data_IF_603825663227
#
_entry.id   IF_603825663227
#
_cell.length_a   1.000
_cell.length_b   1.000
_cell.length_c   1.000
_cell.angle_alpha   90.00
_cell.angle_beta   90.00
_cell.angle_gamma   90.00
#
_symmetry.space_group_name_H-M   'P 1'
#
loop_
_entity.id
_entity.type
_entity.pdbx_description
1 polymer ?
#
# COMPACT_ATOMS: atom_id res chain seq x y z
N UNK A 1 28.13 56.56 -58.12
CA UNK A 1 27.28 57.36 -57.10
C UNK A 1 26.84 56.39 -56.84
N UNK A 2 27.28 55.60 -55.26
CA UNK A 2 27.23 54.44 -54.68
C UNK A 2 26.05 54.54 -53.46
N UNK A 3 24.84 54.17 -53.72
CA UNK A 3 24.02 54.18 -52.50
C UNK A 3 24.00 52.90 -51.50
N UNK A 4 24.77 53.08 -50.85
CA UNK A 4 24.31 52.09 -49.09
C UNK A 4 23.36 51.80 -49.20
N UNK A 5 22.66 51.02 -49.10
CA UNK A 5 21.18 50.36 -48.48
C UNK A 5 21.92 50.17 -47.02
N UNK A 6 21.01 50.76 -46.17
CA UNK A 6 21.21 50.27 -44.38
C UNK A 6 19.90 49.25 -44.22
N UNK A 7 20.71 48.54 -43.18
CA UNK A 7 19.31 47.27 -42.90
C UNK A 7 18.63 47.87 -41.85
N UNK A 8 17.10 47.51 -42.53
CA UNK A 8 16.34 48.22 -41.67
C UNK A 8 16.05 47.78 -40.29
N UNK A 9 16.21 48.30 -39.13
CA UNK A 9 15.55 47.85 -37.49
C UNK A 9 15.11 47.33 -36.80
N UNK A 10 13.84 46.87 -37.83
CA UNK A 10 12.26 46.91 -37.96
C UNK A 10 12.39 44.99 -37.14
N UNK A 11 13.41 44.37 -36.77
CA UNK A 11 12.49 42.88 -36.31
C UNK A 11 13.27 42.98 -34.75
N UNK A 12 13.42 44.08 -34.82
CA UNK A 12 14.75 44.25 -33.03
C UNK A 12 13.58 43.95 -32.21
N UNK A 13 12.20 44.65 -32.05
CA UNK A 13 11.58 45.04 -30.38
C UNK A 13 10.46 43.58 -30.23
N UNK A 14 10.71 42.82 -31.57
CA UNK A 14 9.88 41.74 -30.96
C UNK A 14 10.56 40.66 -30.53
N UNK A 15 11.65 40.30 -31.12
CA UNK A 15 12.99 39.70 -30.83
C UNK A 15 13.23 39.75 -29.46
N UNK A 16 13.46 40.99 -28.79
CA UNK A 16 13.69 41.47 -27.59
C UNK A 16 12.80 40.92 -26.96
N UNK A 17 11.24 41.50 -26.92
CA UNK A 17 10.35 40.80 -25.90
C UNK A 17 10.26 39.60 -25.95
N UNK A 18 10.26 38.58 -26.75
CA UNK A 18 10.36 36.92 -26.90
C UNK A 18 11.31 36.51 -26.02
N UNK A 19 12.65 37.07 -26.04
CA UNK A 19 13.78 36.93 -25.22
C UNK A 19 13.76 37.46 -23.65
N UNK A 20 12.70 38.60 -23.29
CA UNK A 20 12.41 38.67 -22.27
C UNK A 20 11.47 37.95 -21.37
N UNK A 21 9.79 37.53 -22.12
CA UNK A 21 9.29 36.70 -21.97
C UNK A 21 10.13 34.67 -21.71
N UNK A 22 11.08 34.74 -22.08
CA UNK A 22 11.99 33.64 -22.58
C UNK A 22 12.26 33.34 -20.66
N UNK A 23 13.04 34.29 -20.54
CA UNK A 23 13.95 34.87 -19.65
C UNK A 23 12.64 34.73 -18.03
N UNK A 24 11.79 35.20 -18.36
CA UNK A 24 10.71 35.23 -17.19
C UNK A 24 10.38 33.99 -16.73
N UNK A 25 9.59 33.15 -18.16
CA UNK A 25 9.42 32.16 -17.96
C UNK A 25 10.76 30.71 -17.39
N UNK A 26 11.96 31.20 -17.86
CA UNK A 26 12.92 30.29 -17.03
C UNK A 26 13.14 30.64 -15.83
N UNK A 27 12.73 31.84 -15.07
CA UNK A 27 13.20 32.44 -13.78
C UNK A 27 11.96 31.67 -12.96
N UNK A 28 10.60 31.87 -13.79
CA UNK A 28 9.41 31.31 -13.29
C UNK A 28 9.47 29.84 -13.30
N UNK A 29 9.57 28.59 -13.56
CA UNK A 29 10.65 27.98 -13.81
C UNK A 29 11.79 27.16 -12.75
N UNK A 30 12.41 27.52 -12.61
CA UNK A 30 13.74 27.68 -11.64
C UNK A 30 13.09 27.90 -10.36
N UNK A 31 12.26 28.98 -10.18
CA UNK A 31 11.57 29.06 -8.86
C UNK A 31 10.75 27.87 -8.41
N UNK A 32 9.86 27.66 -9.20
CA UNK A 32 9.07 26.40 -8.97
C UNK A 32 9.95 25.45 -8.29
N UNK A 33 11.06 25.03 -9.36
CA UNK A 33 11.54 23.86 -9.25
C UNK A 33 12.29 23.89 -7.80
N UNK A 34 12.78 24.90 -7.17
CA UNK A 34 13.30 25.12 -6.05
C UNK A 34 12.07 25.01 -5.12
N UNK A 35 10.98 25.38 -4.81
CA UNK A 35 9.44 25.66 -4.48
C UNK A 35 9.44 23.99 -3.76
N UNK A 36 9.44 23.43 -5.34
CA UNK A 36 8.94 21.71 -5.13
C UNK A 36 10.17 20.95 -4.77
N UNK A 37 11.23 21.17 -4.62
CA UNK A 37 12.52 20.69 -4.33
C UNK A 37 12.76 20.97 -2.83
N UNK A 38 12.51 21.89 -1.97
CA UNK A 38 12.18 22.47 -0.88
C UNK A 38 11.09 21.29 -0.18
N UNK A 39 10.03 21.53 -0.70
CA UNK A 39 8.99 21.27 -0.50
C UNK A 39 8.74 19.25 -0.25
N UNK A 40 9.35 18.24 -1.35
CA UNK A 40 9.68 17.24 -1.18
C UNK A 40 10.71 16.92 -0.24
N UNK A 41 11.92 17.93 -0.17
CA UNK A 41 12.91 17.24 1.13
C UNK A 41 12.70 17.24 2.00
N UNK A 42 11.48 18.86 2.76
CA UNK A 42 10.78 18.69 4.05
C UNK A 42 9.83 17.47 4.51
N UNK A 43 9.70 16.78 3.27
CA UNK A 43 7.96 15.78 3.46
C UNK A 43 8.56 14.57 3.33
N UNK A 44 10.02 14.63 3.35
CA UNK A 44 11.01 12.70 3.46
C UNK A 44 11.27 13.09 4.73
N UNK A 45 11.26 11.66 5.40
CA UNK A 45 11.70 11.14 6.45
C UNK A 45 13.24 11.51 6.76
N UNK A 46 13.78 11.44 8.15
CA UNK A 46 15.17 11.17 8.41
C UNK A 46 16.51 11.54 7.33
N UNK A 47 16.38 12.97 6.78
CA UNK A 47 17.61 13.37 6.04
C UNK A 47 18.91 13.79 6.45
N UNK A 48 20.29 13.03 6.38
CA UNK A 48 21.78 13.88 6.90
C UNK A 48 22.07 14.79 6.12
N UNK A 49 21.47 15.52 5.49
CA UNK A 49 21.77 16.77 4.52
C UNK A 49 20.35 17.88 4.97
N UNK A 50 20.95 18.75 5.04
CA UNK A 50 20.12 19.50 5.75
C UNK A 50 20.34 21.04 5.15
N UNK A 51 18.82 21.51 4.33
CA UNK A 51 18.88 22.68 3.49
C UNK A 51 18.78 23.80 4.32
N UNK A 52 19.58 25.26 3.59
CA UNK A 52 19.98 26.36 4.50
C UNK A 52 17.88 26.81 4.55
N UNK A 53 17.52 27.04 6.01
CA UNK A 53 16.41 28.07 6.15
C UNK A 53 15.39 26.94 5.95
N UNK A 54 15.18 25.59 5.60
CA UNK A 54 14.26 24.62 6.09
C UNK A 54 13.43 24.68 7.14
N UNK A 55 14.22 24.61 8.27
CA UNK A 55 13.68 24.65 9.55
C UNK A 55 12.84 26.28 9.78
N UNK A 56 12.58 26.91 9.70
CA UNK A 56 11.98 28.16 9.27
C UNK A 56 10.39 28.24 8.34
N UNK A 57 10.49 27.30 6.86
CA UNK A 57 9.65 26.97 6.40
C UNK A 57 8.72 26.57 6.23
N UNK A 58 8.68 25.45 7.48
CA UNK A 58 7.51 25.43 8.05
C UNK A 58 6.65 24.20 7.27
N UNK A 59 7.54 23.84 6.05
CA UNK A 59 6.94 23.06 5.16
C UNK A 59 5.37 22.28 5.37
N UNK A 60 5.59 21.60 6.11
CA UNK A 60 4.29 20.90 6.86
C UNK A 60 2.88 21.21 7.03
N UNK A 61 3.13 22.52 7.55
CA UNK A 61 1.90 23.80 7.60
C UNK A 61 0.96 23.80 5.93
N UNK A 62 2.12 23.82 5.02
CA UNK A 62 1.12 24.20 3.36
C UNK A 62 1.40 23.07 2.44
N UNK A 63 2.32 22.02 3.04
CA UNK A 63 2.19 20.80 2.31
C UNK A 63 2.18 19.96 2.98
N UNK A 64 0.92 19.45 3.69
CA UNK A 64 0.66 18.52 4.94
C UNK A 64 0.71 16.83 4.30
N UNK A 65 0.86 16.59 2.86
CA UNK A 65 0.93 15.61 1.93
C UNK A 65 2.49 14.72 2.58
N UNK A 66 2.16 14.03 3.66
CA UNK A 66 3.58 13.15 3.85
C UNK A 66 3.64 12.13 3.08
N UNK A 67 5.01 11.42 2.31
CA UNK A 67 5.30 10.82 1.71
C UNK A 67 5.54 9.49 2.85
N UNK A 68 4.69 9.37 3.84
CA UNK A 68 4.89 8.20 4.87
C UNK A 68 4.52 6.41 4.38
N UNK A 69 5.27 6.28 3.47
CA UNK A 69 5.35 4.95 2.99
C UNK A 69 5.92 3.70 3.52
N UNK A 70 5.82 4.08 4.65
CA UNK A 70 6.39 2.49 6.14
C UNK A 70 5.79 2.48 7.49
N UNK A 71 4.37 3.21 7.30
CA UNK A 71 4.08 3.55 8.75
C UNK A 71 3.67 1.80 9.45
N UNK A 72 3.95 1.04 8.68
CA UNK A 72 3.51 -0.80 9.22
C UNK A 72 4.62 -1.51 9.09
N UNK A 73 4.60 -2.15 10.25
CA UNK A 73 6.18 -2.90 9.92
C UNK A 73 5.83 -3.88 9.08
N UNK A 74 6.92 -4.67 8.25
CA UNK A 74 6.95 -5.32 6.92
C UNK A 74 6.86 -6.45 7.29
N UNK A 75 7.48 -7.58 8.24
CA UNK A 75 7.68 -8.33 9.23
C UNK A 75 6.36 -8.50 10.09
N UNK A 76 4.92 -7.46 10.30
CA UNK A 76 4.61 -7.87 11.11
C UNK A 76 3.38 -9.30 10.55
N UNK A 77 2.89 -9.71 11.24
CA UNK A 77 1.64 -10.97 11.21
C UNK A 77 0.78 -11.04 10.27
N UNK A 78 0.68 -11.40 9.17
CA UNK A 78 -0.26 -11.40 7.86
C UNK A 78 -1.45 -12.41 7.71
N UNK A 79 -2.88 -12.05 8.39
CA UNK A 79 -3.86 -12.85 7.94
C UNK A 79 -3.57 -14.03 6.56
N UNK A 80 -4.34 -14.85 7.04
CA UNK A 80 -4.42 -15.99 5.26
C UNK A 80 -5.56 -16.48 5.82
N UNK A 81 -6.41 -16.43 5.16
CA UNK A 81 -7.82 -16.99 5.38
C UNK A 81 -7.95 -18.18 4.23
N UNK A 82 -8.39 -19.41 5.12
CA UNK A 82 -8.95 -20.75 4.36
C UNK A 82 -10.70 -20.85 4.92
N UNK A 83 -11.05 -21.34 3.97
CA UNK A 83 -12.42 -22.40 3.89
C UNK A 83 -11.84 -23.57 4.14
N UNK A 84 -13.14 -24.30 3.86
CA UNK A 84 -13.09 -25.96 4.09
C UNK A 84 -14.21 -26.14 3.36
N UNK A 85 -13.76 -26.56 1.76
CA UNK A 85 -14.87 -26.71 0.94
C UNK A 85 -14.78 -28.77 0.24
N UNK A 86 -15.76 -29.05 -0.04
CA UNK A 86 -15.52 -30.77 -0.16
C UNK A 86 -14.58 -31.37 0.93
N UNK A 87 -14.40 -31.28 1.87
CA UNK A 87 -13.56 -31.53 2.82
C UNK A 87 -11.92 -31.26 3.02
N UNK A 88 -11.61 -30.09 2.18
CA UNK A 88 -10.50 -29.80 1.85
C UNK A 88 -10.28 -27.98 1.95
N UNK A 89 -9.49 -28.21 2.80
CA UNK A 89 -8.76 -26.65 2.91
C UNK A 89 -8.40 -25.66 1.72
N UNK A 90 -8.98 -24.24 1.15
CA UNK A 90 -8.98 -23.53 -0.08
C UNK A 90 -8.54 -22.62 0.73
N UNK A 91 -7.63 -21.68 0.27
CA UNK A 91 -7.56 -19.53 0.44
C UNK A 91 -8.58 -19.33 0.07
N UNK A 92 -9.29 -18.13 0.75
CA UNK A 92 -10.29 -17.88 0.94
C UNK A 92 -10.29 -16.16 0.87
N UNK A 93 -8.93 -16.24 0.25
CA UNK A 93 -8.35 -14.78 0.44
C UNK A 93 -8.80 -13.90 -1.10
N UNK A 94 -9.80 -12.97 -1.17
CA UNK A 94 -9.93 -12.40 -2.50
C UNK A 94 -9.25 -11.42 -2.88
N UNK A 95 -8.90 -11.91 -4.08
CA UNK A 95 -7.20 -11.41 -4.76
C UNK A 95 -7.54 -10.12 -5.38
N UNK A 96 -6.28 -9.31 -5.52
CA UNK A 96 -6.44 -8.11 -6.26
C UNK A 96 -7.13 -7.65 -7.11
N UNK A 97 -7.88 -6.26 -6.75
CA UNK A 97 -9.20 -6.20 -7.59
C UNK A 97 -8.66 -5.40 -8.71
N UNK A 98 -7.54 -5.75 -9.29
CA UNK A 98 -7.23 -5.68 -10.77
C UNK A 98 -7.32 -6.97 -11.49
N UNK A 99 -8.13 -7.88 -10.90
CA UNK A 99 -8.87 -9.31 -11.85
C UNK A 99 -9.54 -9.10 -12.32
N UNK A 100 -10.33 -9.75 -13.66
CA UNK A 100 -11.22 -9.24 -13.90
C UNK A 100 -12.74 -9.82 -13.68
N UNK A 101 -11.82 -10.58 -12.41
CA UNK A 101 -13.69 -11.23 -11.95
C UNK A 101 -14.18 -9.86 -11.28
N UNK A 102 -12.98 -8.77 -10.68
CA UNK A 102 -13.66 -7.94 -10.13
C UNK A 102 -13.20 -6.80 -10.96
N UNK A 103 -14.43 -7.00 -12.50
CA UNK A 103 -14.63 -5.57 -13.30
C UNK A 103 -13.39 -4.58 -13.11
N UNK A 104 -12.18 -4.93 -13.11
CA UNK A 104 -11.32 -4.02 -12.88
C UNK A 104 -10.45 -3.08 -11.52
N UNK A 105 -11.95 -3.47 -10.59
CA UNK A 105 -11.65 -2.62 -9.12
C UNK A 105 -13.10 -1.67 -9.12
N UNK A 106 -13.61 -1.94 -10.26
CA UNK A 106 -15.52 -1.30 -10.41
C UNK A 106 -16.18 -2.21 -8.78
N UNK A 107 -15.67 -3.82 -9.17
CA UNK A 107 -16.24 -4.49 -7.86
C UNK A 107 -15.49 -4.43 -6.86
N UNK A 108 -15.78 -3.86 -4.88
CA UNK A 108 -15.23 -3.72 -4.10
C UNK A 108 -15.25 -5.08 -3.06
N UNK A 109 -16.25 -5.97 -3.79
CA UNK A 109 -16.22 -7.58 -3.09
C UNK A 109 -14.60 -7.56 -2.55
N UNK A 110 -13.43 -7.33 -3.03
CA UNK A 110 -12.10 -8.26 -2.33
C UNK A 110 -11.93 -6.86 -1.04
N UNK A 111 -12.20 -5.44 -1.26
CA UNK A 111 -12.02 -4.46 -0.46
C UNK A 111 -12.34 -4.64 0.47
N UNK A 112 -14.01 -5.24 0.67
CA UNK A 112 -14.96 -5.40 1.46
C UNK A 112 -14.78 -6.75 2.58
N UNK A 113 -14.21 -7.74 1.97
CA UNK A 113 -13.67 -8.97 2.86
C UNK A 113 -12.39 -8.66 4.08
N UNK A 114 -11.80 -7.51 3.89
CA UNK A 114 -11.07 -7.08 5.08
C UNK A 114 -11.46 -6.49 6.34
N UNK A 115 -12.76 -5.25 5.99
CA UNK A 115 -13.39 -5.32 7.10
C UNK A 115 -14.27 -6.34 7.81
N UNK A 116 -15.15 -7.31 7.22
CA UNK A 116 -15.34 -8.65 7.11
C UNK A 116 -14.42 -9.51 8.15
N UNK A 117 -13.48 -10.06 7.72
CA UNK A 117 -12.57 -10.48 8.52
C UNK A 117 -12.37 -9.39 9.72
N UNK A 118 -12.13 -8.64 10.10
CA UNK A 118 -11.83 -7.34 11.06
C UNK A 118 -13.29 -7.72 12.51
N UNK A 119 -14.43 -7.94 11.55
CA UNK A 119 -15.20 -7.93 12.33
C UNK A 119 -15.81 -9.42 13.08
N UNK A 120 -15.13 -10.64 12.60
CA UNK A 120 -14.82 -11.56 13.12
C UNK A 120 -13.73 -11.81 13.97
N UNK A 121 -12.88 -10.93 13.70
CA UNK A 121 -11.31 -10.95 14.74
C UNK A 121 -12.48 -10.38 16.38
N UNK A 122 -12.67 -9.43 16.29
CA UNK A 122 -13.18 -8.62 17.24
C UNK A 122 -14.09 -9.74 18.22
N UNK A 123 -14.70 -10.60 17.64
CA UNK A 123 -15.25 -11.98 18.61
C UNK A 123 -14.41 -13.12 19.15
N UNK A 124 -13.39 -13.21 18.87
CA UNK A 124 -12.20 -13.88 18.84
C UNK A 124 -11.27 -13.62 20.76
N UNK A 125 -11.33 -14.51 21.37
CA UNK A 125 -10.59 -14.36 22.52
C UNK A 125 -9.19 -14.51 22.11
N UNK A 126 -8.10 -13.90 23.16
CA UNK A 126 -6.48 -14.29 22.78
C UNK A 126 -6.55 -15.69 23.10
N UNK A 127 -7.19 -16.13 24.08
CA UNK A 127 -7.28 -17.67 24.19
C UNK A 127 -7.38 -18.82 22.99
N UNK A 128 -8.59 -17.93 21.97
CA UNK A 128 -8.61 -18.93 21.16
C UNK A 128 -7.80 -19.59 20.17
N UNK A 129 -6.08 -18.49 19.74
CA UNK A 129 -5.63 -18.94 19.21
C UNK A 129 -4.63 -20.24 19.36
N UNK A 130 -4.19 -20.74 18.72
CA UNK A 130 -2.83 -21.82 19.01
C UNK A 130 -1.64 -21.63 18.12
N UNK A 131 -0.42 -22.01 18.84
CA UNK A 131 0.44 -21.68 18.04
C UNK A 131 0.84 -22.97 17.23
N UNK A 132 1.49 -23.23 15.76
CA UNK A 132 1.36 -23.95 14.99
C UNK A 132 2.98 -23.79 14.55
N UNK A 133 3.80 -24.82 14.78
CA UNK A 133 4.85 -24.78 13.85
C UNK A 133 5.23 -25.34 12.48
N UNK A 134 4.35 -26.32 11.63
CA UNK A 134 3.72 -26.45 10.70
C UNK A 134 3.20 -25.89 9.49
N UNK A 135 2.91 -26.05 8.61
CA UNK A 135 2.21 -25.51 7.67
C UNK A 135 0.40 -25.44 8.20
N UNK A 136 0.06 -24.14 8.33
CA UNK A 136 -1.25 -23.46 8.53
C UNK A 136 -2.36 -25.05 8.45
N UNK A 137 -2.03 -25.22 7.44
CA UNK A 137 -2.97 -26.33 6.41
C UNK A 137 -3.36 -27.59 7.37
N UNK A 138 -1.85 -27.81 8.19
CA UNK A 138 -1.60 -29.08 8.71
C UNK A 138 -2.12 -28.62 10.21
N UNK A 139 -2.06 -27.71 11.06
CA UNK A 139 -3.03 -27.31 12.27
C UNK A 139 -4.38 -27.28 12.13
N UNK A 140 -4.89 -26.42 10.99
CA UNK A 140 -6.14 -26.71 10.93
C UNK A 140 -7.10 -27.39 10.47
N UNK A 141 -6.19 -29.17 10.02
CA UNK A 141 -6.54 -30.22 9.65
C UNK A 141 -6.58 -31.18 10.91
N UNK A 142 -5.79 -30.77 12.23
CA UNK A 142 -5.82 -31.26 13.30
C UNK A 142 -6.82 -31.15 14.33
N UNK A 143 -6.86 -32.05 15.02
CA UNK A 143 -8.75 -32.66 15.56
C UNK A 143 -8.59 -30.91 16.66
N UNK A 144 -9.79 -30.21 16.77
CA UNK A 144 -10.06 -29.37 17.60
C UNK A 144 -11.39 -28.93 17.63
N UNK A 145 -11.86 -28.27 18.92
CA UNK A 145 -13.30 -27.42 19.00
C UNK A 145 -13.10 -26.41 18.25
N UNK A 146 -14.22 -25.82 17.13
CA UNK A 146 -14.04 -24.67 16.69
C UNK A 146 -14.67 -23.82 17.42
N UNK A 147 -14.20 -22.43 17.54
CA UNK A 147 -15.38 -21.45 17.82
C UNK A 147 -16.40 -20.83 16.90
N UNK A 148 -17.54 -20.63 17.64
CA UNK A 148 -18.51 -20.14 16.89
C UNK A 148 -18.84 -18.76 16.57
N UNK A 149 -18.64 -18.28 15.61
CA UNK A 149 -19.34 -16.98 15.41
C UNK A 149 -20.19 -16.46 14.70
N UNK A 150 -20.60 -14.98 14.54
CA UNK A 150 -21.55 -15.07 13.53
C UNK A 150 -20.49 -13.97 12.63
N UNK A 151 -21.01 -14.06 11.24
CA UNK A 151 -20.67 -13.36 10.31
C UNK A 151 -21.63 -11.81 10.29
N UNK A 152 -21.54 -10.73 10.69
CA UNK A 152 -22.15 -9.36 10.60
C UNK A 152 -21.91 -8.86 9.34
N UNK A 153 -21.26 -9.22 8.24
CA UNK A 153 -21.40 -8.34 6.83
C UNK A 153 -22.46 -8.72 5.83
N UNK A 154 -22.64 -7.56 5.54
CA UNK A 154 -24.05 -7.45 4.84
C UNK A 154 -23.92 -8.54 3.73
N UNK A 155 -22.59 -8.64 2.85
CA UNK A 155 -22.68 -9.40 2.18
C UNK A 155 -21.15 -10.34 2.39
N UNK A 156 -21.85 -11.66 3.09
CA UNK A 156 -20.56 -12.23 3.98
C UNK A 156 -19.86 -13.36 2.85
N UNK A 157 -18.77 -13.48 2.76
CA UNK A 157 -17.66 -14.37 2.28
C UNK A 157 -17.13 -15.58 2.57
N UNK A 158 -16.83 -15.33 4.06
CA UNK A 158 -16.22 -16.31 4.84
C UNK A 158 -17.79 -16.78 5.64
N UNK A 159 -18.23 -18.26 5.40
CA UNK A 159 -18.97 -18.69 5.90
C UNK A 159 -18.60 -20.11 6.33
N UNK A 160 -19.36 -21.10 7.10
CA UNK A 160 -19.20 -22.44 7.58
C UNK A 160 -17.58 -22.86 8.61
N UNK A 161 -17.17 -23.56 7.78
CA UNK A 161 -15.85 -23.76 8.32
C UNK A 161 -14.65 -23.11 7.95
N UNK A 162 -14.24 -21.66 8.70
CA UNK A 162 -13.10 -21.55 8.17
C UNK A 162 -12.08 -21.40 9.09
N UNK A 163 -11.21 -21.60 8.41
CA UNK A 163 -9.55 -20.89 9.47
C UNK A 163 -8.61 -19.95 8.91
N UNK A 164 -8.20 -19.00 10.38
CA UNK A 164 -7.38 -18.06 10.25
C UNK A 164 -6.42 -18.35 10.43
N UNK A 165 -4.92 -18.13 9.62
CA UNK A 165 -3.66 -18.31 10.10
C UNK A 165 -2.99 -16.76 10.33
N UNK A 166 -2.44 -16.39 11.23
CA UNK A 166 -1.57 -14.93 11.68
C UNK A 166 0.06 -15.72 11.18
N UNK A 167 0.59 -15.23 10.04
CA UNK A 167 2.02 -15.89 9.94
C UNK A 167 3.06 -14.58 10.01
N UNK A 168 3.86 -14.27 9.84
CA UNK A 168 4.77 -13.66 9.48
C UNK A 168 5.13 -13.81 8.15
N UNK A 169 5.51 -13.08 7.28
CA UNK A 169 6.10 -13.08 5.87
C UNK A 169 7.32 -13.85 5.82
N UNK A 170 7.63 -14.79 4.80
CA UNK A 170 8.91 -15.16 4.75
C UNK A 170 9.73 -13.99 4.42
N UNK A 171 11.23 -13.74 5.31
CA UNK A 171 11.99 -13.17 4.67
C UNK A 171 12.58 -13.02 3.53
N UNK A 172 13.17 -11.98 2.86
CA UNK A 172 13.30 -11.88 1.44
C UNK A 172 14.47 -12.71 1.40
N UNK A 173 15.60 -12.99 2.24
CA UNK A 173 16.71 -14.15 2.15
C UNK A 173 16.43 -15.43 2.00
N UNK A 174 15.26 -15.80 2.17
CA UNK A 174 14.58 -17.34 2.38
C UNK A 174 13.85 -17.76 1.08
N UNK A 175 13.48 -16.66 0.33
CA UNK A 175 12.66 -17.04 -1.31
C UNK A 175 13.18 -18.05 -2.15
N UNK A 176 14.59 -18.10 -2.45
CA UNK A 176 15.33 -19.31 -3.43
C UNK A 176 16.11 -19.80 -2.51
N UNK A 177 15.48 -20.54 -1.58
CA UNK A 177 16.12 -21.74 -0.89
C UNK A 177 15.84 -23.06 -1.19
N UNK A 178 15.98 -24.26 -2.25
CA UNK A 178 15.34 -25.78 -2.43
C UNK A 178 14.23 -26.29 -1.42
N UNK A 179 14.26 -26.28 -0.03
CA UNK A 179 13.10 -26.82 0.57
C UNK A 179 12.14 -25.73 0.88
N UNK A 180 11.13 -25.72 0.84
CA UNK A 180 10.01 -24.25 1.14
C UNK A 180 10.61 -24.06 2.79
N UNK A 181 10.10 -22.68 3.23
CA UNK A 181 10.27 -22.53 4.33
C UNK A 181 8.78 -22.25 5.05
N UNK A 182 8.79 -23.17 6.20
CA UNK A 182 7.38 -23.08 6.64
C UNK A 182 7.84 -22.13 8.00
N UNK A 183 7.14 -20.96 8.16
CA UNK A 183 7.25 -20.01 9.41
C UNK A 183 6.22 -20.55 9.96
N UNK A 184 6.61 -20.38 11.45
CA UNK A 184 5.43 -20.61 12.88
C UNK A 184 4.70 -19.29 12.44
N UNK A 185 3.28 -19.97 12.92
CA UNK A 185 1.85 -19.20 12.92
C UNK A 185 1.31 -19.49 14.00
N UNK A 186 0.25 -18.39 13.83
CA UNK A 186 -1.02 -18.51 15.51
C UNK A 186 -2.00 -19.40 14.66
N UNK A 187 -2.82 -20.37 14.72
CA UNK A 187 -3.82 -20.44 14.07
C UNK A 187 -5.18 -20.54 15.17
N UNK A 188 -6.83 -20.32 14.39
CA UNK A 188 -7.85 -20.39 14.90
C UNK A 188 -9.03 -21.13 14.12
N UNK A 189 -9.49 -21.91 14.91
CA UNK A 189 -10.77 -22.96 13.74
C UNK A 189 -11.72 -22.25 14.01
N UNK A 190 -12.39 -21.85 13.09
CA UNK A 190 -14.30 -21.10 13.27
C UNK A 190 -15.11 -22.03 12.54
N UNK A 191 -16.06 -21.92 13.23
CA UNK A 191 -17.73 -22.08 12.73
C UNK A 191 -18.27 -21.05 12.45
N UNK A 192 -18.28 -20.31 11.69
CA UNK A 192 -19.06 -18.90 10.87
C UNK A 192 -20.37 -19.45 10.67
N UNK A 193 -21.30 -18.71 11.03
CA UNK A 193 -22.58 -18.50 10.99
C UNK A 193 -22.74 -17.54 9.97
N UNK A 194 -23.51 -17.40 8.92
CA UNK A 194 -24.20 -16.54 7.88
C UNK A 194 -25.69 -17.28 7.41
#
# INVERSE_FOLDING_TARGET
MSHRETPSSAGQPAQRQLRILGAVALGLAAGAACLVSYAVHGSLPYNPLELPGEKKLLTRTWAPEGWKFFTRNAQEERPVLFTRRNGAWERAEQGPASRPRYLFGLNREGRAQGLEFGLLLEQLPASAWRECSESPVSCLSAPGQPLHVTNRSPEPSLCGTVGIALQKPIPWAWLDVPRPVVMPSHVVLLEVQC
#
